data_IF_760046918011
#
_entry.id   IF_760046918011
#
_cell.length_a   1.000
_cell.length_b   1.000
_cell.length_c   1.000
_cell.angle_alpha   90.00
_cell.angle_beta   90.00
_cell.angle_gamma   90.00
#
_symmetry.space_group_name_H-M   'P 1'
#
loop_
_entity.id
_entity.type
_entity.pdbx_description
1 polymer ?
#
# COMPACT_ATOMS: atom_id res chain seq x y z
N UNK A 1 50.32 -5.51 10.25
CA UNK A 1 49.62 -5.79 8.82
C UNK A 1 47.59 -5.84 8.67
N UNK A 2 47.60 -5.43 10.06
CA UNK A 2 45.99 -5.53 10.26
C UNK A 2 44.87 -4.34 9.95
N UNK A 3 45.05 -3.18 9.54
CA UNK A 3 44.31 -1.84 9.82
C UNK A 3 43.69 -2.30 8.54
N UNK A 4 44.38 -2.11 7.33
CA UNK A 4 43.78 -1.57 6.24
C UNK A 4 42.43 -2.48 5.56
N UNK A 5 42.66 -3.98 6.50
CA UNK A 5 41.31 -5.00 5.86
C UNK A 5 40.53 -5.15 6.59
N UNK A 6 40.61 -4.32 7.67
CA UNK A 6 39.54 -4.04 8.76
C UNK A 6 38.85 -2.54 7.92
N UNK A 7 39.05 -1.72 7.25
CA UNK A 7 38.79 -0.35 6.95
C UNK A 7 38.54 -1.14 5.90
N UNK A 8 38.77 -1.79 4.65
CA UNK A 8 37.83 -2.38 3.51
C UNK A 8 37.08 -3.18 3.84
N UNK A 9 36.63 -3.93 4.83
CA UNK A 9 35.67 -4.86 5.42
C UNK A 9 34.60 -4.04 5.95
N UNK A 10 34.61 -2.92 6.72
CA UNK A 10 34.08 -2.09 7.26
C UNK A 10 32.95 -0.86 6.40
N UNK A 11 34.19 0.03 5.46
CA UNK A 11 33.27 0.19 4.16
C UNK A 11 32.77 -0.34 3.14
N UNK A 12 33.13 -1.52 3.00
CA UNK A 12 32.09 -2.86 2.18
C UNK A 12 31.10 -2.91 3.27
N UNK A 13 31.26 -3.36 3.90
CA UNK A 13 29.75 -3.31 4.75
C UNK A 13 28.65 -2.17 4.79
N UNK A 14 29.40 -0.62 5.13
CA UNK A 14 28.59 -0.12 4.90
C UNK A 14 28.45 0.61 3.75
N UNK A 15 28.63 -0.03 2.26
CA UNK A 15 28.45 -0.14 1.24
C UNK A 15 27.55 -0.73 0.87
N UNK A 16 27.38 -2.09 1.12
CA UNK A 16 26.47 -2.79 1.10
C UNK A 16 24.89 -2.46 1.15
N UNK A 17 25.17 -2.32 2.89
CA UNK A 17 23.93 -1.07 3.62
C UNK A 17 23.38 -0.23 2.48
N UNK A 18 24.19 0.85 2.10
CA UNK A 18 23.82 1.53 0.93
C UNK A 18 23.38 1.58 -0.27
N UNK A 19 23.23 -0.36 -0.81
CA UNK A 19 22.57 -0.52 -2.12
C UNK A 19 22.03 -1.46 -1.78
N UNK A 20 21.16 -1.86 -0.78
CA UNK A 20 20.22 -2.78 -0.63
C UNK A 20 18.74 -1.78 -1.21
N UNK A 21 18.71 -2.21 -1.98
CA UNK A 21 17.29 -2.14 -3.13
C UNK A 21 16.01 -3.05 -2.02
N UNK A 22 15.26 -2.20 -1.33
CA UNK A 22 14.15 -2.60 -0.22
C UNK A 22 13.81 -3.98 -1.15
N UNK A 23 14.24 -5.15 -1.40
CA UNK A 23 13.19 -5.54 -2.18
C UNK A 23 11.85 -5.88 -2.52
N UNK A 24 11.45 -5.57 -1.06
CA UNK A 24 9.70 -5.10 -1.08
C UNK A 24 9.53 -3.69 -1.70
N UNK A 25 9.86 -2.73 -2.00
CA UNK A 25 10.22 -1.41 -3.31
C UNK A 25 10.23 -2.17 -4.72
N UNK A 26 11.49 -3.05 -4.67
CA UNK A 26 11.18 -3.67 -6.37
C UNK A 26 10.58 -4.31 -6.53
N UNK A 27 9.50 -5.15 -5.52
CA UNK A 27 8.81 -6.28 -6.06
C UNK A 27 6.86 -5.13 -5.96
N UNK A 28 7.19 -4.12 -5.31
CA UNK A 28 5.90 -3.31 -5.40
C UNK A 28 5.99 -2.93 -6.66
N UNK A 29 7.64 -2.08 -7.32
CA UNK A 29 7.68 -1.66 -8.73
C UNK A 29 7.78 -2.53 -9.94
N UNK A 30 7.86 -4.09 -9.32
CA UNK A 30 7.07 -5.38 -10.35
C UNK A 30 5.44 -5.39 -10.73
N UNK A 31 4.95 -5.13 -9.38
CA UNK A 31 3.86 -5.62 -9.17
C UNK A 31 2.89 -4.04 -10.00
N UNK A 32 3.33 -2.48 -9.99
CA UNK A 32 3.41 -1.51 -10.80
C UNK A 32 3.22 -2.08 -12.05
N UNK A 33 4.69 -2.71 -12.67
CA UNK A 33 4.51 -2.82 -14.36
C UNK A 33 3.82 -3.77 -14.57
N UNK A 34 3.44 -4.69 -14.04
CA UNK A 34 2.11 -5.61 -14.32
C UNK A 34 1.03 -5.42 -14.68
N UNK A 35 0.84 -4.02 -13.10
CA UNK A 35 -0.66 -3.00 -13.16
C UNK A 35 -0.85 -2.58 -15.02
N UNK A 36 0.27 -2.31 -15.29
CA UNK A 36 0.23 -0.59 -16.51
C UNK A 36 0.62 -2.04 -18.05
N UNK A 37 1.43 -2.99 -17.78
CA UNK A 37 1.09 -3.92 -18.98
C UNK A 37 -0.67 -4.48 -19.12
N UNK A 38 -1.22 -4.56 -17.94
CA UNK A 38 -2.92 -5.64 -17.91
C UNK A 38 -3.54 -4.09 -18.79
N UNK A 39 -3.23 -2.58 -18.42
CA UNK A 39 -4.07 -1.63 -18.93
C UNK A 39 -3.51 -1.45 -20.54
N UNK A 40 -2.38 -1.32 -20.41
CA UNK A 40 -1.81 -1.16 -21.92
C UNK A 40 -2.76 -2.56 -22.90
N UNK A 41 -3.21 -1.80 -24.13
CA UNK A 41 -3.93 -2.18 -24.72
C UNK A 41 -4.01 -3.58 -24.95
N UNK A 42 -4.52 -4.34 -24.58
CA UNK A 42 -4.69 -6.17 -24.81
C UNK A 42 -4.67 -6.30 -25.85
N UNK A 43 -3.29 -7.01 -26.77
CA UNK A 43 -2.95 -7.31 -27.82
C UNK A 43 -3.59 -8.89 -28.01
N UNK A 44 -4.94 -8.63 -28.35
CA UNK A 44 -5.61 -10.30 -28.65
C UNK A 44 -4.75 -10.92 -29.45
N UNK A 45 -4.59 -12.31 -29.76
CA UNK A 45 -3.33 -13.18 -30.27
C UNK A 45 -1.91 -12.42 -30.12
N UNK A 46 -1.30 -12.10 -29.82
CA UNK A 46 0.08 -11.41 -29.46
C UNK A 46 0.73 -12.61 -28.81
N UNK A 47 0.65 -13.69 -28.94
CA UNK A 47 1.41 -14.80 -28.26
C UNK A 47 0.55 -16.07 -28.76
N UNK A 48 0.86 -16.19 -29.61
CA UNK A 48 -0.04 -17.89 -30.26
C UNK A 48 1.17 -18.52 -30.77
N UNK A 49 1.16 -20.13 -30.12
CA UNK A 49 1.95 -20.96 -30.50
C UNK A 49 1.32 -21.88 -30.71
N UNK A 50 1.30 -22.90 -32.36
CA UNK A 50 1.01 -24.28 -32.16
C UNK A 50 -0.81 -24.11 -32.35
N UNK A 51 -1.17 -22.87 -32.54
CA UNK A 51 -2.90 -22.38 -32.66
C UNK A 51 -3.26 -22.39 -31.18
N UNK A 52 -2.33 -22.06 -30.23
CA UNK A 52 -2.45 -22.30 -28.99
C UNK A 52 -2.74 -20.73 -28.34
N UNK A 53 -3.60 -20.25 -28.04
CA UNK A 53 -3.36 -18.29 -27.16
C UNK A 53 -2.49 -18.54 -25.66
N UNK A 54 -1.71 -18.34 -25.83
CA UNK A 54 -0.82 -17.96 -24.44
C UNK A 54 -0.92 -16.37 -23.91
N UNK A 55 -1.69 -15.65 -24.50
CA UNK A 55 -2.20 -14.25 -24.03
C UNK A 55 -2.35 -13.95 -22.77
N UNK A 56 -3.04 -14.98 -22.44
CA UNK A 56 -3.50 -15.06 -21.13
C UNK A 56 -3.03 -14.65 -20.19
N UNK A 57 -1.81 -15.75 -20.11
CA UNK A 57 -0.88 -15.83 -19.00
C UNK A 57 -0.18 -14.19 -18.43
N UNK A 58 0.21 -13.14 -19.41
CA UNK A 58 0.46 -12.25 -19.22
C UNK A 58 -0.34 -11.16 -19.38
N UNK A 59 -2.44 -10.96 -19.71
CA UNK A 59 -3.01 -10.59 -19.70
C UNK A 59 -4.34 -10.63 -18.74
N UNK A 60 -4.17 -11.66 -18.01
CA UNK A 60 -5.39 -11.90 -17.06
C UNK A 60 -5.49 -11.89 -15.92
N UNK A 61 -4.09 -11.74 -15.52
CA UNK A 61 -4.12 -11.91 -13.95
C UNK A 61 -3.68 -10.16 -12.80
N UNK A 62 -3.93 -8.93 -14.06
CA UNK A 62 -3.64 -7.80 -13.68
C UNK A 62 -4.43 -7.66 -12.34
N UNK A 63 -5.53 -8.36 -11.85
CA UNK A 63 -5.68 -8.35 -10.54
C UNK A 63 -5.34 -8.64 -9.35
N UNK A 64 -4.24 -9.69 -9.46
CA UNK A 64 -3.29 -10.27 -8.47
C UNK A 64 -2.61 -9.34 -8.22
N UNK A 65 -1.87 -8.86 -9.35
CA UNK A 65 -1.00 -7.71 -9.41
C UNK A 65 -1.53 -6.69 -8.63
N UNK A 66 -2.60 -5.88 -8.32
CA UNK A 66 -3.43 -4.83 -7.98
C UNK A 66 -3.16 -5.45 -6.71
N UNK A 67 -3.46 -6.60 -5.88
CA UNK A 67 -3.42 -6.94 -4.84
C UNK A 67 -2.13 -7.11 -3.98
N UNK A 68 -1.42 -8.02 -4.73
CA UNK A 68 0.04 -7.29 -4.47
C UNK A 68 0.37 -6.27 -4.15
N UNK A 69 0.62 -5.15 -5.26
CA UNK A 69 0.93 -3.99 -4.73
C UNK A 69 0.03 -3.39 -3.68
N UNK A 70 -0.91 -3.39 -3.47
CA UNK A 70 -1.92 -2.99 -2.23
C UNK A 70 -1.24 -3.69 -0.96
N UNK A 71 -1.04 -4.95 -0.85
CA UNK A 71 -0.50 -5.58 0.38
C UNK A 71 0.69 -4.77 0.42
N UNK A 72 1.71 -4.97 -0.27
CA UNK A 72 3.03 -4.47 -0.51
C UNK A 72 3.12 -2.69 0.10
N UNK A 73 2.14 -2.06 0.13
CA UNK A 73 1.94 -0.56 0.13
C UNK A 73 1.37 -0.16 1.10
N UNK A 74 0.63 -1.24 2.10
CA UNK A 74 0.16 -1.34 3.31
C UNK A 74 1.24 -2.13 4.11
N UNK A 75 1.63 -2.71 3.96
CA UNK A 75 3.32 -3.05 5.19
C UNK A 75 4.09 -2.03 4.59
N UNK A 76 4.75 -1.64 3.47
CA UNK A 76 5.66 -0.25 3.80
C UNK A 76 4.99 0.96 4.67
N UNK A 77 3.58 0.85 4.44
CA UNK A 77 2.97 2.25 5.14
C UNK A 77 3.25 1.97 7.27
N UNK A 78 2.97 0.52 7.01
CA UNK A 78 2.64 0.28 9.05
C UNK A 78 3.97 -0.08 9.38
N UNK A 79 5.28 -0.41 8.35
CA UNK A 79 6.68 -0.15 8.64
C UNK A 79 6.98 1.07 9.21
N UNK A 80 6.58 1.91 8.35
CA UNK A 80 7.27 3.42 8.44
C UNK A 80 6.98 3.93 9.98
N UNK A 81 5.42 3.91 10.40
CA UNK A 81 5.04 4.14 11.44
C UNK A 81 6.06 3.31 12.42
N UNK A 82 5.91 1.67 12.48
CA UNK A 82 6.63 0.62 13.13
C UNK A 82 8.22 0.80 13.38
N UNK A 83 9.18 1.44 12.64
CA UNK A 83 10.46 1.57 12.44
C UNK A 83 10.21 3.48 12.97
N UNK A 84 9.80 4.04 13.82
CA UNK A 84 10.21 5.21 14.22
C UNK A 84 9.97 6.67 13.12
N UNK A 85 9.90 6.04 11.54
CA UNK A 85 10.06 6.79 10.66
C UNK A 85 9.39 8.38 10.76
N UNK A 86 7.97 8.03 10.94
CA UNK A 86 6.70 8.48 11.34
C UNK A 86 6.64 8.42 13.19
N UNK A 87 6.25 9.97 13.57
CA UNK A 87 5.70 9.79 14.82
C UNK A 87 4.19 9.96 15.03
N UNK A 88 3.95 8.58 16.19
CA UNK A 88 1.84 9.19 15.95
C UNK A 88 1.50 10.37 16.47
N UNK A 89 2.16 11.43 16.60
CA UNK A 89 1.57 12.47 17.01
C UNK A 89 1.52 13.33 15.97
N UNK A 90 0.80 14.30 16.12
CA UNK A 90 -0.56 15.25 15.23
C UNK A 90 0.78 16.01 14.34
N UNK A 91 1.78 16.00 14.34
CA UNK A 91 2.88 16.22 13.48
C UNK A 91 3.34 15.55 12.81
N UNK A 92 3.59 14.53 13.43
CA UNK A 92 4.06 13.21 12.68
C UNK A 92 3.14 12.41 11.69
N UNK A 93 1.90 12.44 11.64
CA UNK A 93 0.73 11.93 11.10
C UNK A 93 0.70 13.64 9.73
N UNK A 94 0.48 14.51 9.94
CA UNK A 94 0.73 15.68 9.43
C UNK A 94 1.90 15.31 8.28
N UNK A 95 3.23 15.12 8.76
CA UNK A 95 3.80 15.52 7.90
C UNK A 95 4.10 14.09 6.94
N UNK A 96 3.52 13.30 7.87
CA UNK A 96 3.37 11.97 6.61
C UNK A 96 2.49 12.31 5.32
N UNK A 97 1.39 12.37 5.47
CA UNK A 97 0.57 13.11 4.75
C UNK A 97 1.12 13.71 3.31
N UNK A 98 1.80 14.94 3.99
CA UNK A 98 2.27 15.95 3.19
C UNK A 98 3.48 15.51 2.22
N UNK A 99 4.49 14.54 2.65
CA UNK A 99 5.26 13.96 2.13
C UNK A 99 4.83 13.03 0.75
N UNK A 100 3.40 12.58 0.95
CA UNK A 100 2.52 11.48 0.44
C UNK A 100 1.98 12.24 -0.62
N UNK A 101 1.24 13.19 -0.50
CA UNK A 101 0.76 14.23 -0.97
C UNK A 101 1.06 14.60 -2.09
N UNK A 102 2.74 15.54 -1.73
CA UNK A 102 3.40 15.95 -2.79
C UNK A 102 3.97 15.26 -3.83
N UNK A 103 4.13 13.84 -2.98
CA UNK A 103 4.07 12.85 -4.67
C UNK A 103 2.87 12.55 -5.60
N UNK A 104 1.77 12.13 -4.87
CA UNK A 104 1.22 11.85 -5.33
C UNK A 104 -0.23 12.38 -6.26
N UNK A 105 -0.56 13.67 -5.83
CA UNK A 105 -1.01 14.91 -6.37
C UNK A 105 -0.68 15.40 -7.36
N UNK A 106 0.46 15.92 -7.28
CA UNK A 106 0.99 17.04 -8.95
C UNK A 106 0.60 15.74 -10.29
N UNK A 107 1.32 14.71 -10.03
CA UNK A 107 1.02 13.40 -10.80
C UNK A 107 -0.15 12.97 -11.51
N UNK A 108 -0.81 12.72 -10.46
CA UNK A 108 -2.42 12.41 -10.39
C UNK A 108 -3.46 13.39 -10.88
N UNK A 109 -3.28 14.85 -10.49
CA UNK A 109 -3.89 16.42 -11.41
C UNK A 109 -3.26 16.11 -13.41
N UNK A 110 -2.16 16.26 -13.10
CA UNK A 110 -1.78 15.85 -14.41
C UNK A 110 -1.98 15.07 -15.67
N UNK A 111 -2.18 14.04 -14.95
CA UNK A 111 -2.81 12.97 -15.34
C UNK A 111 -4.39 12.65 -16.08
N UNK A 112 -4.85 13.46 -15.08
CA UNK A 112 -6.86 14.06 -15.32
C UNK A 112 -6.77 14.92 -16.28
N UNK A 113 -5.89 15.74 -15.95
CA UNK A 113 -6.08 16.77 -17.06
C UNK A 113 -5.47 16.93 -18.69
N UNK A 114 -4.61 15.51 -18.95
CA UNK A 114 -4.01 15.58 -20.20
C UNK A 114 -5.41 14.52 -20.18
N UNK A 115 -5.83 13.38 -19.81
CA UNK A 115 -6.78 12.72 -20.51
C UNK A 115 -8.26 13.25 -20.49
N UNK A 116 -8.53 13.91 -19.64
CA UNK A 116 -9.77 15.38 -19.77
C UNK A 116 -9.51 16.24 -21.13
N UNK A 117 -8.23 16.30 -21.58
CA UNK A 117 -8.48 17.46 -23.08
C UNK A 117 -8.07 16.22 -23.85
N UNK A 118 -7.19 15.20 -24.05
CA UNK A 118 -6.84 14.98 -25.62
C UNK A 118 -7.64 13.72 -25.40
N UNK A 119 -8.20 13.28 -24.47
CA UNK A 119 -8.80 11.93 -24.97
C UNK A 119 -10.01 11.71 -24.33
N UNK A 120 -10.32 11.93 -22.92
CA UNK A 120 -11.73 12.06 -22.99
C UNK A 120 -12.50 13.90 -22.21
N UNK A 121 -12.66 14.41 -23.84
CA UNK A 121 -12.96 15.68 -23.92
C UNK A 121 -14.66 15.49 -23.72
N UNK A 122 -15.62 14.33 -23.66
CA UNK A 122 -16.89 14.70 -22.88
C UNK A 122 -17.11 14.27 -21.82
N UNK A 123 -15.44 14.46 -20.63
CA UNK A 123 -16.18 14.81 -19.05
C UNK A 123 -16.07 15.92 -18.58
N UNK A 124 -15.39 16.93 -19.68
CA UNK A 124 -15.66 18.57 -19.36
C UNK A 124 -17.03 19.27 -19.49
N UNK A 125 -18.01 18.41 -20.30
CA UNK A 125 -19.63 18.82 -20.61
C UNK A 125 -20.46 18.62 -19.10
N UNK A 126 -21.48 20.01 -19.02
CA UNK A 126 -21.94 19.83 -17.56
C UNK A 126 -22.54 18.73 -16.92
N UNK A 127 -22.97 18.17 -18.15
CA UNK A 127 -24.00 17.17 -18.17
C UNK A 127 -23.13 15.84 -16.98
N UNK A 128 -21.58 15.91 -17.25
CA UNK A 128 -20.89 14.74 -16.65
C UNK A 128 -19.76 15.58 -15.33
N UNK A 129 -20.48 16.55 -15.03
CA UNK A 129 -19.95 17.38 -14.07
C UNK A 129 -19.92 17.03 -12.71
N UNK A 130 -20.60 15.34 -12.23
CA UNK A 130 -21.05 14.92 -11.27
C UNK A 130 -19.67 14.07 -10.96
N UNK A 131 -19.04 13.47 -12.31
CA UNK A 131 -18.48 12.48 -12.66
C UNK A 131 -16.80 13.03 -12.53
N UNK A 132 -16.78 14.21 -12.86
CA UNK A 132 -15.63 15.22 -12.90
C UNK A 132 -15.16 15.77 -11.27
N UNK A 133 -16.07 15.72 -10.39
CA UNK A 133 -16.02 15.57 -8.99
C UNK A 133 -15.18 14.93 -8.43
N UNK A 134 -16.18 13.74 -8.29
CA UNK A 134 -15.24 12.36 -8.24
C UNK A 134 -14.06 11.86 -8.29
N UNK A 135 -13.96 12.57 -9.88
CA UNK A 135 -12.31 12.13 -10.17
C UNK A 135 -11.53 13.06 -9.14
N UNK A 136 -11.40 14.59 -8.86
CA UNK A 136 -11.35 15.45 -8.09
C UNK A 136 -11.09 15.17 -6.70
N UNK A 137 -12.12 14.27 -6.20
CA UNK A 137 -12.12 14.03 -4.58
C UNK A 137 -11.73 13.09 -4.55
N UNK A 138 -10.92 12.03 -5.56
CA UNK A 138 -10.46 10.37 -5.06
C UNK A 138 -11.60 9.26 -4.68
N UNK A 139 -12.73 10.06 -5.04
CA UNK A 139 -14.24 9.12 -5.09
C UNK A 139 -14.23 8.25 -6.00
N UNK A 140 -13.66 8.27 -7.57
CA UNK A 140 -13.71 7.64 -8.29
C UNK A 140 -13.59 6.15 -8.26
N UNK A 141 -14.80 5.45 -8.11
CA UNK A 141 -14.75 3.96 -8.43
C UNK A 141 -15.96 3.25 -9.38
N UNK A 142 -15.35 3.09 -10.37
CA UNK A 142 -15.96 2.29 -11.81
C UNK A 142 -17.04 1.20 -11.54
N UNK A 143 -16.53 0.54 -10.71
CA UNK A 143 -17.93 -0.83 -10.01
C UNK A 143 -19.56 -0.50 -9.58
N UNK A 144 -19.34 0.47 -8.89
CA UNK A 144 -20.66 0.99 -8.07
C UNK A 144 -21.25 2.32 -8.89
N UNK A 145 -20.99 2.69 -9.97
CA UNK A 145 -21.69 3.68 -10.80
C UNK A 145 -21.56 3.26 -12.40
N UNK A 146 -23.38 2.76 -12.47
CA UNK A 146 -24.26 2.78 -13.77
C UNK A 146 -23.99 3.98 -14.70
N UNK A 147 -23.79 4.88 -14.72
CA UNK A 147 -23.31 5.47 -15.74
C UNK A 147 -21.39 5.40 -15.65
N UNK A 148 -21.26 4.77 -16.47
CA UNK A 148 -19.62 4.42 -16.91
C UNK A 148 -19.16 4.95 -18.21
N UNK A 149 -18.90 6.75 -18.11
CA UNK A 149 -17.67 6.88 -18.73
C UNK A 149 -16.76 5.97 -18.95
N UNK A 150 -16.45 5.44 -19.58
CA UNK A 150 -15.15 5.00 -19.62
C UNK A 150 -13.82 5.58 -19.62
N UNK A 151 -13.56 6.51 -18.52
CA UNK A 151 -12.59 7.09 -18.05
C UNK A 151 -11.75 5.80 -17.72
N UNK A 152 -9.59 6.52 -17.43
CA UNK A 152 -9.26 5.05 -17.22
C UNK A 152 -9.09 4.72 -16.22
N UNK A 153 -9.73 3.22 -16.67
CA UNK A 153 -10.06 2.55 -15.38
C UNK A 153 -9.11 2.32 -14.27
N UNK A 154 -7.34 2.11 -14.77
CA UNK A 154 -6.40 2.72 -13.23
C UNK A 154 -6.65 3.24 -12.49
N UNK A 155 -7.03 4.62 -12.37
CA UNK A 155 -7.34 5.40 -11.83
C UNK A 155 -8.07 5.07 -10.53
N UNK A 156 -8.84 4.39 -10.25
CA UNK A 156 -9.98 3.54 -9.30
C UNK A 156 -8.46 2.93 -8.27
N UNK A 157 -7.60 2.45 -9.02
CA UNK A 157 -6.71 1.69 -7.49
C UNK A 157 -6.26 3.03 -6.84
N UNK A 158 -5.48 4.18 -7.34
CA UNK A 158 -5.09 5.44 -7.03
C UNK A 158 -5.77 6.30 -5.93
N UNK A 159 -7.26 6.51 -6.50
CA UNK A 159 -7.85 6.72 -5.37
C UNK A 159 -7.95 5.79 -4.41
N UNK A 160 -7.95 4.42 -4.18
CA UNK A 160 -7.85 3.89 -3.30
C UNK A 160 -7.16 4.07 -2.39
N UNK A 161 -5.93 3.88 -3.20
CA UNK A 161 -4.30 3.92 -2.77
C UNK A 161 -4.08 5.53 -1.36
N UNK A 162 -5.15 6.73 -2.34
CA UNK A 162 -5.17 8.20 -1.45
C UNK A 162 -5.86 7.78 -0.09
N UNK A 163 -7.09 7.06 -0.37
CA UNK A 163 -7.82 6.38 0.69
C UNK A 163 -7.33 5.75 1.57
N UNK A 164 -6.36 4.63 1.12
CA UNK A 164 -5.42 4.16 2.58
C UNK A 164 -4.47 5.18 3.18
N UNK A 165 -3.92 5.93 2.47
CA UNK A 165 -3.33 7.19 3.51
C UNK A 165 -3.99 7.50 4.50
N UNK A 166 -4.84 8.17 4.08
CA UNK A 166 -5.98 8.69 5.41
C UNK A 166 -6.47 7.57 6.47
N UNK A 167 -6.69 6.50 5.82
CA UNK A 167 -6.85 5.50 7.20
C UNK A 167 -5.69 4.79 7.74
N UNK A 168 -4.35 4.98 7.28
CA UNK A 168 -3.17 4.06 8.12
C UNK A 168 -2.88 5.10 9.59
N UNK A 169 -2.84 6.25 9.45
CA UNK A 169 -2.77 6.70 10.91
C UNK A 169 -4.05 6.17 11.78
N UNK A 170 -5.17 5.58 11.60
CA UNK A 170 -6.41 5.63 12.49
C UNK A 170 -6.09 4.31 12.79
N UNK A 171 -6.03 2.80 11.75
CA UNK A 171 -5.61 1.95 11.73
C UNK A 171 -4.91 1.27 12.74
N UNK A 172 -3.36 2.53 12.70
CA UNK A 172 -2.40 2.37 13.82
C UNK A 172 -2.87 2.58 15.00
N UNK A 173 -3.06 3.86 15.72
CA UNK A 173 -3.85 3.89 16.84
C UNK A 173 -4.95 3.18 17.25
N UNK A 174 -5.51 2.37 16.61
CA UNK A 174 -6.61 1.33 16.85
C UNK A 174 -5.98 0.18 17.34
N UNK A 175 -4.58 -0.52 16.17
CA UNK A 175 -4.00 -1.37 16.51
C UNK A 175 -3.03 -1.27 18.14
N UNK A 176 -2.35 0.19 18.34
CA UNK A 176 -2.21 0.32 19.94
C UNK A 176 -2.83 0.30 20.72
N UNK A 177 -3.89 0.92 20.68
CA UNK A 177 -5.52 0.58 21.18
C UNK A 177 -5.74 -0.84 21.99
N UNK A 178 -5.83 -1.41 20.82
CA UNK A 178 -6.24 -3.10 20.93
C UNK A 178 -5.26 -3.65 21.41
N UNK A 179 -3.54 -3.46 21.23
CA UNK A 179 -2.52 -4.05 22.47
C UNK A 179 -2.66 -3.20 23.54
N UNK A 180 -2.93 -2.16 23.81
CA UNK A 180 -2.94 -2.05 25.33
C UNK A 180 -3.72 -2.56 25.82
N UNK A 181 -5.24 -2.81 25.70
CA UNK A 181 -6.38 -3.10 26.59
C UNK A 181 -6.50 -4.82 26.17
N UNK A 182 -5.42 -5.29 25.49
CA UNK A 182 -5.09 -7.19 25.65
C UNK A 182 -4.29 -6.71 27.05
N UNK A 183 -3.35 -6.15 26.62
CA UNK A 183 -2.40 -5.97 27.61
C UNK A 183 -2.50 -5.97 29.60
N UNK A 184 -3.82 -4.97 29.21
CA UNK A 184 -4.57 -4.53 30.56
C UNK A 184 -5.36 -5.69 30.60
N UNK A 185 -6.14 -6.46 30.17
CA UNK A 185 -7.13 -7.77 30.39
C UNK A 185 -6.96 -9.03 30.38
N UNK A 186 -5.61 -9.28 29.80
CA UNK A 186 -5.12 -10.65 29.53
C UNK A 186 -3.83 -10.91 30.64
N UNK A 187 -3.09 -10.43 30.68
CA UNK A 187 -2.23 -10.25 31.96
C UNK A 187 -2.59 -10.19 33.16
N UNK A 188 -3.48 -9.60 33.52
CA UNK A 188 -3.36 -9.61 35.06
C UNK A 188 -4.72 -11.08 34.90
N UNK A 189 -5.65 -11.13 34.31
CA UNK A 189 -6.18 -12.34 34.21
C UNK A 189 -5.35 -13.89 34.31
N UNK A 190 -4.29 -13.98 33.20
CA UNK A 190 -3.07 -14.82 33.52
C UNK A 190 -2.68 -14.54 34.96
N UNK A 191 -2.28 -13.93 35.60
CA UNK A 191 -1.79 -13.52 36.79
C UNK A 191 -2.19 -14.24 37.67
N UNK A 192 -3.55 -13.92 38.06
CA UNK A 192 -4.51 -14.31 38.70
C UNK A 192 -4.78 -15.51 38.78
N UNK A 193 -5.02 -16.42 37.72
CA UNK A 193 -4.91 -17.96 37.64
C UNK A 193 -3.66 -18.20 37.95
N UNK A 194 -2.49 -17.88 37.88
CA UNK A 194 -1.36 -18.44 38.34
C UNK A 194 -1.26 -18.05 39.55
N UNK A 195 -1.97 -17.33 40.14
CA UNK A 195 -1.64 -16.81 42.10
C UNK A 195 -2.94 -18.30 42.72
N UNK A 196 -3.76 -18.07 41.76
CA UNK A 196 -5.18 -19.12 42.50
C UNK A 196 -4.47 -20.35 42.45
N UNK A 197 -3.99 -21.03 41.23
CA UNK A 197 -3.15 -22.86 41.02
C UNK A 197 -2.07 -22.64 41.86
N UNK A 198 -1.39 -21.88 42.17
CA UNK A 198 0.12 -21.71 43.44
C UNK A 198 -0.88 -21.44 44.77
N UNK A 199 -1.57 -21.10 45.19
CA UNK A 199 -2.51 -21.45 46.44
C UNK A 199 -2.91 -22.89 46.51
N UNK A 200 -3.58 -23.65 45.91
CA UNK A 200 -4.21 -24.52 45.86
C UNK A 200 -3.26 -25.87 46.04
N UNK A 201 -1.96 -25.67 45.32
CA UNK A 201 -1.00 -26.36 45.47
C UNK A 201 -0.36 -26.57 46.52
N UNK A 202 -0.10 -25.26 47.61
CA UNK A 202 0.41 -25.41 49.00
C UNK A 202 -1.02 -25.47 49.75
N UNK A 203 -2.17 -25.33 49.69
CA UNK A 203 -3.01 -25.94 50.48
C UNK A 203 -3.34 -27.28 50.55
N UNK A 204 -2.77 -27.95 49.33
CA UNK A 204 -3.36 -29.51 49.75
C UNK A 204 -2.05 -30.51 50.47
N UNK A 205 -1.08 -29.52 50.38
CA UNK A 205 0.72 -30.43 51.00
C UNK A 205 0.27 -30.32 52.40
N UNK A 206 -0.25 -29.42 53.47
CA UNK A 206 -0.62 -28.95 54.37
C UNK A 206 -1.71 -30.43 54.99
#
# INVERSE_FOLDING_TARGET
>A
MNNTTLESSSSQYLKDSKNDLDALLALRGFACLMVVIHHCERPRNSITYSGYDFSWVIFSHGAVAVWIFFCLSGYLMGKAFYSGRYTVDVKGIINFWYNRALRIIPLYYFVILILSIFVYTDILKMTNWGYFVRLLSFTYQPLFHAQSLPFNEALWSLSTEVQFYLLVPFIYNITLFYHYLQRIIVKPCHISFLLKNSWFLVSVRK
#
